data_IF_178946418899
#
_entry.id   IF_178946418899
#
_cell.length_a   1.000
_cell.length_b   1.000
_cell.length_c   1.000
_cell.angle_alpha   90.00
_cell.angle_beta   90.00
_cell.angle_gamma   90.00
#
_symmetry.space_group_name_H-M   'P 1'
#
loop_
_entity.id
_entity.type
_entity.pdbx_description
1 polymer ?
#
# COMPACT_ATOMS: atom_id res chain seq x y z
N UNK A 1 -18.35 -4.14 -34.16
CA UNK A 1 -18.83 -4.82 -32.85
C UNK A 1 -17.84 -3.78 -31.60
N UNK A 2 -18.16 -3.59 -31.01
CA UNK A 2 -17.51 -2.34 -30.15
C UNK A 2 -18.01 -2.75 -28.56
N UNK A 3 -17.58 -4.19 -28.29
CA UNK A 3 -17.57 -4.53 -26.92
C UNK A 3 -16.33 -4.48 -26.30
N UNK A 4 -16.40 -4.11 -24.96
CA UNK A 4 -15.31 -3.54 -23.72
C UNK A 4 -15.30 -5.12 -22.50
N UNK A 5 -14.53 -5.35 -22.20
CA UNK A 5 -14.23 -6.13 -20.82
C UNK A 5 -13.61 -5.37 -19.88
N UNK A 6 -14.43 -5.15 -18.30
CA UNK A 6 -13.82 -4.89 -17.30
C UNK A 6 -13.20 -5.77 -16.27
N UNK A 7 -12.36 -5.22 -15.71
CA UNK A 7 -11.76 -6.13 -14.55
C UNK A 7 -12.09 -5.31 -13.37
N UNK A 8 -12.50 -6.11 -12.27
CA UNK A 8 -12.58 -5.10 -10.96
C UNK A 8 -11.21 -5.66 -9.76
N UNK A 9 -10.10 -4.84 -9.75
CA UNK A 9 -8.68 -5.15 -9.24
C UNK A 9 -9.83 -4.57 -7.91
N UNK A 10 -8.38 -5.39 -7.02
CA UNK A 10 -8.20 -4.82 -5.36
C UNK A 10 -8.13 -3.28 -5.32
N UNK A 11 -8.47 -2.69 -4.30
CA UNK A 11 -8.05 -1.30 -4.37
C UNK A 11 -6.75 -0.55 -4.25
N UNK A 12 -6.00 0.25 -4.23
CA UNK A 12 -4.99 0.59 -4.49
C UNK A 12 -4.26 0.40 -3.58
N UNK A 13 -2.99 0.07 -3.29
CA UNK A 13 -1.89 0.24 -2.21
C UNK A 13 -1.96 1.26 -1.11
N UNK A 14 -1.98 2.59 -1.88
CA UNK A 14 -2.30 4.02 -0.99
C UNK A 14 -3.31 4.01 -0.53
N UNK A 15 -4.81 3.58 -1.22
CA UNK A 15 -5.61 3.75 -0.11
C UNK A 15 -6.23 2.46 1.06
N UNK A 16 -5.97 1.57 0.85
CA UNK A 16 -5.45 0.65 2.10
C UNK A 16 -4.60 1.18 3.02
N UNK A 17 -3.13 1.84 2.72
CA UNK A 17 -2.34 2.37 3.68
C UNK A 17 -2.58 3.75 4.42
N UNK A 18 -3.58 4.16 3.63
CA UNK A 18 -4.54 5.65 4.02
C UNK A 18 -5.08 5.63 5.41
N UNK A 19 -6.33 4.15 4.91
CA UNK A 19 -7.01 3.62 5.91
C UNK A 19 -6.36 3.37 7.11
N UNK A 20 -4.91 2.27 7.02
CA UNK A 20 -4.04 1.68 7.85
C UNK A 20 -3.74 2.74 9.11
N UNK A 21 -3.02 3.83 8.18
CA UNK A 21 -2.51 5.13 8.91
C UNK A 21 -3.39 5.77 9.66
N UNK A 22 -4.81 6.10 9.07
CA UNK A 22 -5.75 6.82 9.29
C UNK A 22 -5.39 8.66 9.49
N UNK A 23 -5.00 8.50 7.93
CA UNK A 23 -4.63 9.69 6.78
C UNK A 23 -5.98 9.84 5.84
N UNK A 24 -5.59 11.47 5.94
CA UNK A 24 -6.73 11.38 4.65
C UNK A 24 -5.86 11.38 3.09
N UNK A 25 -4.44 12.08 3.51
CA UNK A 25 -3.71 12.08 2.16
C UNK A 25 -2.26 12.15 2.99
N UNK A 26 -1.40 11.88 1.51
CA UNK A 26 -0.01 11.64 2.10
C UNK A 26 0.70 12.74 1.89
N UNK A 27 1.87 12.62 2.61
CA UNK A 27 3.12 13.73 2.70
C UNK A 27 3.12 14.38 1.17
N UNK A 28 2.84 15.61 1.01
CA UNK A 28 3.55 16.44 -0.03
C UNK A 28 5.48 16.73 0.06
N UNK A 29 6.22 16.24 0.97
CA UNK A 29 7.66 16.43 1.36
C UNK A 29 7.72 14.72 2.67
N UNK A 30 7.54 13.62 1.26
CA UNK A 30 8.08 11.97 2.09
C UNK A 30 8.81 12.33 3.03
N UNK A 31 10.01 12.51 2.41
CA UNK A 31 11.08 11.91 2.94
C UNK A 31 11.78 13.40 4.46
N UNK A 32 11.17 14.68 4.33
CA UNK A 32 11.18 15.22 5.47
C UNK A 32 9.84 15.42 6.14
N UNK A 33 8.93 15.41 5.66
CA UNK A 33 7.80 15.25 6.84
C UNK A 33 6.58 14.09 6.38
N UNK A 34 6.79 13.24 8.29
CA UNK A 34 5.99 12.42 8.20
C UNK A 34 4.44 12.40 8.41
N UNK A 35 3.80 11.74 7.73
CA UNK A 35 1.75 12.04 7.57
C UNK A 35 1.45 11.36 8.71
N UNK A 36 2.11 10.11 9.05
CA UNK A 36 1.52 8.74 9.62
C UNK A 36 2.68 7.54 10.41
N UNK A 37 1.96 6.51 11.00
CA UNK A 37 2.80 5.62 10.88
C UNK A 37 2.06 4.48 10.95
N UNK A 38 2.77 3.15 10.15
CA UNK A 38 2.06 1.82 10.04
C UNK A 38 2.78 1.08 10.28
N UNK A 39 2.12 -0.46 10.85
CA UNK A 39 3.13 -1.49 11.49
C UNK A 39 3.36 -2.56 10.58
N UNK A 40 4.14 -3.17 11.07
CA UNK A 40 4.60 -4.88 9.60
C UNK A 40 3.54 -5.63 10.03
N UNK A 41 2.82 -5.71 10.82
CA UNK A 41 1.23 -6.62 11.03
C UNK A 41 0.17 -5.63 10.12
N UNK A 42 0.50 -4.38 9.41
CA UNK A 42 -1.01 -3.83 8.66
C UNK A 42 -0.38 -4.02 7.55
N UNK A 43 0.75 -3.72 7.23
CA UNK A 43 1.74 -3.70 6.07
C UNK A 43 1.57 -5.76 5.68
N UNK A 44 1.74 -6.49 6.31
CA UNK A 44 0.95 -7.76 5.81
C UNK A 44 -0.03 -8.17 5.49
N UNK A 45 -1.49 -7.52 6.47
CA UNK A 45 -3.14 -7.53 6.26
C UNK A 45 -2.78 -6.87 4.58
N UNK A 46 -2.15 -5.88 4.42
CA UNK A 46 -2.31 -5.06 2.71
C UNK A 46 -1.86 -6.05 1.93
N UNK A 47 -0.73 -6.67 2.51
CA UNK A 47 0.02 -7.00 1.03
C UNK A 47 -0.68 -8.87 0.91
N UNK A 48 -1.06 -9.49 1.47
CA UNK A 48 -2.61 -10.28 1.35
C UNK A 48 -3.51 -10.19 1.33
N UNK A 49 -4.22 -9.20 1.29
CA UNK A 49 -5.50 -8.38 0.43
C UNK A 49 -5.23 -8.43 -0.83
N UNK A 50 -4.07 -8.00 -0.92
CA UNK A 50 -3.84 -7.23 -2.62
C UNK A 50 -3.07 -8.48 -2.98
N UNK A 51 -2.82 -9.76 -2.54
CA UNK A 51 -1.44 -10.78 -3.34
C UNK A 51 -2.12 -10.93 -4.61
N UNK A 52 -3.06 -11.49 -5.08
CA UNK A 52 -4.23 -11.31 -6.63
C UNK A 52 -3.53 -10.85 -7.33
N UNK A 53 -3.76 -9.33 -7.09
CA UNK A 53 -3.28 -8.35 -7.96
C UNK A 53 -1.89 -7.92 -8.06
N UNK A 54 -1.14 -8.44 -7.32
CA UNK A 54 0.52 -7.85 -7.05
C UNK A 54 1.71 -9.05 -7.30
N UNK A 55 2.31 -8.69 -7.75
CA UNK A 55 3.90 -9.10 -8.06
C UNK A 55 4.50 -9.38 -7.26
N UNK A 56 4.98 -10.35 -6.84
CA UNK A 56 5.75 -10.56 -6.11
C UNK A 56 6.11 -12.12 -5.31
N UNK A 57 7.26 -12.37 -5.40
CA UNK A 57 7.83 -14.38 -5.08
C UNK A 57 7.27 -14.42 -3.73
N UNK A 58 7.14 -14.41 -2.97
CA UNK A 58 6.58 -14.46 -1.78
C UNK A 58 5.97 -13.18 -0.93
N UNK A 59 4.95 -13.30 0.00
CA UNK A 59 4.46 -12.43 1.05
C UNK A 59 5.78 -11.68 1.41
N UNK A 60 6.72 -11.68 1.84
CA UNK A 60 7.69 -11.08 2.18
C UNK A 60 8.51 -9.76 1.26
N UNK A 61 8.29 -10.32 -0.01
CA UNK A 61 8.88 -9.17 -1.37
C UNK A 61 7.56 -8.69 -1.56
N UNK A 62 6.17 -9.34 -1.42
CA UNK A 62 5.55 -8.37 -1.55
C UNK A 62 4.92 -6.99 -0.24
N UNK A 63 5.36 -7.59 0.80
CA UNK A 63 5.14 -7.05 2.27
C UNK A 63 6.15 -5.63 2.12
N UNK A 64 7.40 -5.83 1.32
CA UNK A 64 8.45 -4.98 0.65
C UNK A 64 8.03 -3.99 -0.01
N UNK A 65 7.29 -4.55 -1.62
CA UNK A 65 6.48 -3.24 -2.34
C UNK A 65 5.80 -2.43 -1.03
N UNK A 66 4.43 -2.95 -0.56
CA UNK A 66 3.73 -2.11 0.05
C UNK A 66 4.76 -1.00 0.78
N UNK A 67 5.50 -1.40 1.84
CA UNK A 67 6.29 -0.74 2.68
C UNK A 67 7.18 0.53 2.29
N UNK A 68 7.71 0.24 0.81
CA UNK A 68 8.39 1.07 -0.45
C UNK A 68 7.16 2.08 -0.73
N UNK A 69 5.85 1.59 -0.79
CA UNK A 69 4.73 2.97 -0.86
C UNK A 69 4.49 3.47 0.24
N UNK A 70 4.31 2.82 1.20
CA UNK A 70 3.98 3.25 2.36
C UNK A 70 5.27 4.86 2.30
N UNK A 71 6.70 4.43 2.38
CA UNK A 71 7.55 5.33 2.49
C UNK A 71 7.70 6.32 1.62
N UNK A 72 7.33 5.97 0.27
CA UNK A 72 6.80 7.44 -0.96
C UNK A 72 5.77 7.96 -0.70
N UNK A 73 4.66 7.61 0.50
CA UNK A 73 3.50 8.67 0.97
C UNK A 73 4.35 9.57 2.42
N UNK A 74 5.25 9.32 2.53
CA UNK A 74 5.64 9.63 4.24
C UNK A 74 5.25 8.64 5.57
N UNK A 75 4.54 7.73 5.02
CA UNK A 75 4.67 6.87 6.53
C UNK A 75 5.80 6.04 6.81
N UNK A 76 5.99 6.08 7.65
CA UNK A 76 6.78 5.70 9.20
C UNK A 76 6.58 3.88 8.74
N UNK A 77 7.09 3.05 8.68
CA UNK A 77 6.97 1.78 8.96
C UNK A 77 7.79 1.66 9.84
N UNK A 78 6.68 0.58 11.23
CA UNK A 78 7.42 0.61 12.51
C UNK A 78 7.16 -1.22 12.34
N UNK A 79 8.41 -1.80 12.62
CA UNK A 79 8.80 -3.17 12.33
C UNK A 79 9.70 -4.17 13.64
#
# INVERSE_FOLDING_TARGET
DRSFTFVTKTPPAAVLLKKAAGVKSGSGRPNTEKVGTVTDAQIQEIAETKAADMTGADIEAMKRSIAGTARSMGLVVEG
#
